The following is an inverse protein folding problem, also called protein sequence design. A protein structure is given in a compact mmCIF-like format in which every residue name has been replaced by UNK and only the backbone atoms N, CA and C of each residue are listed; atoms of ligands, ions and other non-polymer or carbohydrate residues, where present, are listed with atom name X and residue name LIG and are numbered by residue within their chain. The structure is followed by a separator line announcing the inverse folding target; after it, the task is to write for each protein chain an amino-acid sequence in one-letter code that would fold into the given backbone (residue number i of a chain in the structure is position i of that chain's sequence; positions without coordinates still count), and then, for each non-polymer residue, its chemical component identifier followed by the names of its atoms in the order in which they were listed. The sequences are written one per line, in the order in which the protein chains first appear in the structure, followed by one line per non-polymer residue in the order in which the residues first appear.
data_IF_314686605764
#
_entry.id   IF_314686605764
#
_cell.length_a   1.000
_cell.length_b   1.000
_cell.length_c   1.000
_cell.angle_alpha   90.00
_cell.angle_beta   90.00
_cell.angle_gamma   90.00
#
_symmetry.space_group_name_H-M   'P 1'
#
loop_
_entity.id
_entity.type
_entity.pdbx_description
1 polymer ?
#
# COMPACT_ATOMS: atom_id res chain seq x y z
N UNK A 1 27.68 15.83 -14.06
CA UNK A 1 26.06 15.87 -14.82
C UNK A 1 25.11 14.91 -13.13
N UNK A 2 23.82 15.45 -13.09
CA UNK A 2 23.02 15.04 -11.70
C UNK A 2 22.08 14.42 -12.50
N UNK A 3 21.37 13.24 -12.02
CA UNK A 3 20.22 12.40 -12.77
C UNK A 3 19.69 12.53 -11.15
N UNK A 4 18.12 12.07 -11.27
CA UNK A 4 17.35 11.96 -10.16
C UNK A 4 17.04 10.64 -10.26
N UNK A 5 17.48 9.61 -9.10
CA UNK A 5 17.03 8.11 -9.62
C UNK A 5 16.20 7.39 -8.35
N UNK A 6 15.29 6.64 -8.13
CA UNK A 6 14.76 6.08 -7.27
C UNK A 6 15.37 5.09 -6.70
N UNK A 7 15.19 5.22 -5.20
CA UNK A 7 15.44 4.30 -4.14
C UNK A 7 15.10 3.69 -3.12
N UNK A 8 14.99 2.57 -3.39
CA UNK A 8 14.10 1.27 -2.11
C UNK A 8 14.22 1.19 -0.45
N UNK A 9 13.46 1.80 -0.08
CA UNK A 9 13.86 1.98 1.43
C UNK A 9 12.93 0.34 1.90
N UNK A 10 13.41 -0.27 2.59
CA UNK A 10 13.31 -1.26 3.42
C UNK A 10 12.84 -1.27 4.39
N UNK A 11 12.16 -1.85 5.30
CA UNK A 11 12.10 -1.97 6.57
C UNK A 11 12.22 -3.50 7.19
N UNK A 12 12.78 -3.54 8.17
CA UNK A 12 13.10 -4.95 8.41
C UNK A 12 12.39 -5.36 10.38
N UNK A 13 11.56 -6.17 9.68
CA UNK A 13 10.10 -6.57 10.31
C UNK A 13 10.82 -6.99 11.88
N UNK A 14 10.42 -6.59 12.75
CA UNK A 14 10.92 -6.54 14.45
C UNK A 14 9.16 -6.49 15.23
N UNK A 15 9.34 -7.65 16.26
CA UNK A 15 7.77 -7.51 16.87
C UNK A 15 7.25 -6.39 16.86
N UNK A 16 7.54 -4.80 17.33
CA UNK A 16 6.69 -3.95 17.44
C UNK A 16 6.25 -3.36 15.72
N UNK A 17 7.24 -3.55 15.14
CA UNK A 17 6.66 -3.39 13.56
C UNK A 17 5.46 -4.14 13.31
N UNK A 18 5.52 -5.74 13.08
CA UNK A 18 4.45 -6.21 13.11
C UNK A 18 3.22 -6.07 13.90
N UNK A 19 3.44 -5.67 14.82
CA UNK A 19 2.05 -5.75 15.49
C UNK A 19 1.24 -4.12 15.29
N UNK A 20 2.50 -3.08 14.95
CA UNK A 20 1.96 -1.79 13.96
C UNK A 20 1.13 -1.64 12.64
N UNK A 21 1.73 -2.91 11.89
CA UNK A 21 1.37 -2.94 10.55
C UNK A 21 0.39 -4.19 10.83
N UNK A 22 -0.19 -4.62 11.79
CA UNK A 22 -1.52 -5.65 12.03
C UNK A 22 -2.17 -4.66 12.56
N UNK A 23 -2.27 -3.77 13.12
CA UNK A 23 -3.15 -3.05 13.40
C UNK A 23 -3.45 -1.72 12.61
N UNK A 24 -2.37 -1.52 12.06
CA UNK A 24 -2.91 -0.80 10.71
C UNK A 24 -3.73 -1.62 9.65
N UNK A 25 -3.16 -2.48 9.05
CA UNK A 25 -4.23 -3.37 8.45
C UNK A 25 -5.82 -3.63 8.81
N UNK A 26 -6.29 -3.75 10.32
CA UNK A 26 -6.86 -4.03 10.65
C UNK A 26 -8.09 -2.94 10.72
N UNK A 27 -7.36 -1.67 11.07
CA UNK A 27 -7.94 -0.18 10.73
C UNK A 27 -8.14 -0.20 9.04
N UNK A 28 -7.63 0.04 8.53
CA UNK A 28 -7.90 -0.13 6.89
C UNK A 28 -9.17 -1.11 6.75
N UNK A 29 -8.98 -1.81 6.87
CA UNK A 29 -10.33 -2.99 6.65
C UNK A 29 -11.59 -2.65 7.54
N UNK A 30 -11.82 -2.11 8.68
CA UNK A 30 -12.74 -1.48 9.08
C UNK A 30 -12.88 -0.39 8.45
N UNK A 31 -12.24 0.39 8.06
CA UNK A 31 -12.69 1.96 7.39
C UNK A 31 -13.04 1.22 5.64
N UNK A 32 -12.95 0.25 5.13
CA UNK A 32 -13.34 0.09 4.17
C UNK A 32 -15.14 -0.66 4.48
N UNK A 33 -15.12 -1.42 5.51
CA UNK A 33 -16.53 -1.96 6.34
C UNK A 33 -17.66 -1.20 6.28
N UNK A 34 -17.52 0.20 7.01
CA UNK A 34 -17.81 1.20 7.45
C UNK A 34 -18.27 1.88 5.89
N UNK A 35 -17.33 2.18 4.91
CA UNK A 35 -17.65 3.29 3.90
C UNK A 35 -18.99 1.62 3.04
N UNK A 36 -18.86 0.87 2.93
CA UNK A 36 -19.69 -0.43 1.89
C UNK A 36 -20.63 -0.36 3.24
N UNK A 37 -21.23 -0.30 3.95
CA UNK A 37 -22.52 0.37 4.70
C UNK A 37 -23.05 1.34 4.31
N UNK A 38 -22.08 2.60 4.43
CA UNK A 38 -22.50 3.61 3.90
C UNK A 38 -22.87 3.83 2.17
N UNK A 39 -22.35 3.38 1.70
CA UNK A 39 -23.07 2.93 -0.11
C UNK A 39 -24.24 2.07 -0.21
N UNK A 40 -24.64 1.08 0.55
CA UNK A 40 -25.65 0.53 1.24
C UNK A 40 -26.92 1.10 1.49
N UNK A 41 -26.80 2.25 2.51
CA UNK A 41 -27.46 2.87 3.06
C UNK A 41 -28.39 4.25 2.15
N UNK A 42 -27.07 4.36 1.33
CA UNK A 42 -26.81 5.71 -0.02
C UNK A 42 -27.66 4.98 -1.12
N UNK A 43 -27.61 3.95 -1.59
CA UNK A 43 -28.38 3.06 -2.66
C UNK A 43 -29.53 2.96 -2.50
N UNK A 44 -30.25 2.49 -1.08
CA UNK A 44 -31.14 2.36 -0.54
C UNK A 44 -32.03 3.81 -0.63
N UNK A 45 -30.93 4.71 0.13
CA UNK A 45 -32.03 6.32 0.14
C UNK A 45 -32.20 6.58 -1.83
N UNK A 46 -31.39 6.53 -2.93
CA UNK A 46 -31.34 6.60 -4.06
C UNK A 46 -32.74 6.04 -4.66
N UNK A 47 -32.64 4.51 -4.57
CA UNK A 47 -34.21 3.79 -5.40
C UNK A 47 -35.33 4.17 -5.00
N UNK A 48 -35.72 4.61 -3.34
CA UNK A 48 -36.54 5.33 -3.05
C UNK A 48 -37.06 6.44 -4.10
N UNK A 49 -35.72 7.66 -4.37
CA UNK A 49 -36.43 8.52 -5.14
C UNK A 49 -36.53 8.24 -6.90
N UNK A 50 -37.87 8.43 -6.82
CA UNK A 50 -38.88 7.66 -7.96
C UNK A 50 -37.72 8.59 -9.12
N UNK A 51 -37.26 9.64 -9.24
CA UNK A 51 -36.16 10.36 -9.86
C UNK A 51 -35.07 9.62 -11.01
N UNK A 52 -34.62 8.16 -10.54
CA UNK A 52 -33.84 7.90 -11.74
C UNK A 52 -34.10 6.83 -11.80
N UNK A 53 -33.58 5.85 -12.68
CA UNK A 53 -33.89 4.70 -13.24
C UNK A 53 -32.96 3.67 -12.53
N UNK A 54 -34.06 3.02 -11.47
CA UNK A 54 -33.29 1.63 -10.70
C UNK A 54 -32.11 0.63 -10.68
N UNK A 55 -32.04 0.75 -12.36
CA UNK A 55 -31.43 -0.22 -12.98
C UNK A 55 -30.00 0.46 -12.65
N UNK A 56 -29.62 1.47 -13.52
CA UNK A 56 -28.48 2.28 -13.61
C UNK A 56 -27.97 2.88 -12.05
N UNK A 57 -28.63 2.97 -10.92
CA UNK A 57 -28.58 3.16 -9.47
C UNK A 57 -27.84 1.93 -9.27
N UNK A 58 -28.55 0.63 -8.98
CA UNK A 58 -28.00 -0.65 -8.63
C UNK A 58 -26.37 -0.82 -9.46
N UNK A 59 -26.53 -0.76 -10.71
CA UNK A 59 -25.19 -1.05 -11.39
C UNK A 59 -23.56 0.15 -11.38
N UNK A 60 -24.40 1.23 -10.97
CA UNK A 60 -23.35 2.40 -9.73
C UNK A 60 -22.82 1.84 -9.01
N UNK A 61 -23.57 1.10 -7.57
CA UNK A 61 -23.58 0.98 -6.38
C UNK A 61 -22.62 -0.17 -6.48
N UNK A 62 -23.33 -1.58 -7.59
CA UNK A 62 -22.62 -2.55 -7.47
C UNK A 62 -21.01 -2.63 -7.66
N UNK A 63 -20.99 -1.69 -9.03
CA UNK A 63 -19.31 -1.47 -9.25
C UNK A 63 -18.01 -1.08 -7.93
N UNK A 64 -19.26 0.03 -7.29
CA UNK A 64 -18.49 0.42 -6.06
C UNK A 64 -18.17 -0.25 -5.10
N UNK A 65 -18.87 -1.25 -4.74
CA UNK A 65 -18.90 -2.51 -3.93
C UNK A 65 -17.48 -3.38 -4.56
N UNK A 66 -17.84 -3.41 -5.61
CA UNK A 66 -16.81 -4.55 -6.56
C UNK A 66 -15.48 -3.53 -5.94
N UNK A 67 -14.75 -2.95 -6.45
CA UNK A 67 -13.84 -2.04 -6.07
C UNK A 67 -13.49 -1.92 -4.86
N UNK A 68 -14.09 -2.02 -3.60
CA UNK A 68 -14.31 -1.76 -2.20
C UNK A 68 -13.76 -3.14 -1.86
N UNK A 69 -14.48 -4.65 -2.04
CA UNK A 69 -14.26 -5.66 -2.21
C UNK A 69 -13.07 -6.25 -2.49
N UNK A 70 -12.17 -6.17 -3.60
CA UNK A 70 -11.02 -6.05 -4.11
C UNK A 70 -10.19 -5.60 -3.77
N UNK A 71 -10.16 -4.07 -2.50
CA UNK A 71 -9.67 -3.56 -1.88
C UNK A 71 -9.36 -4.47 -0.59
N UNK A 72 -10.11 -4.84 0.05
CA UNK A 72 -10.28 -5.90 1.30
C UNK A 72 -9.69 -7.35 0.99
N UNK A 73 -9.82 -7.31 -0.43
CA UNK A 73 -9.08 -8.70 -0.85
C UNK A 73 -7.82 -9.06 -0.75
N UNK A 74 -7.01 -7.45 -1.16
CA UNK A 74 -5.70 -6.98 -1.19
C UNK A 74 -5.08 -7.14 0.25
N UNK A 75 -5.95 -6.35 1.19
CA UNK A 75 -5.61 -5.99 2.79
C UNK A 75 -5.36 -7.58 3.63
N UNK A 76 -6.26 -8.35 2.54
CA UNK A 76 -6.35 -9.66 3.89
C UNK A 76 -4.91 -10.75 3.27
N UNK A 77 -4.90 -10.51 2.01
CA UNK A 77 -4.14 -11.24 1.34
C UNK A 77 -2.29 -10.21 2.12
N UNK A 78 -2.65 -9.03 2.92
CA UNK A 78 -1.24 -8.69 2.78
C UNK A 78 -0.75 -8.90 4.61
N UNK A 79 -1.87 -9.21 4.83
CA UNK A 79 -2.21 -9.54 6.37
C UNK A 79 -1.86 -10.88 6.19
N UNK A 80 -1.92 -11.50 5.84
CA UNK A 80 -1.52 -13.55 5.06
C UNK A 80 -0.26 -13.31 5.06
N UNK A 81 0.47 -12.32 4.25
CA UNK A 81 1.82 -12.40 3.94
C UNK A 81 2.57 -11.74 5.36
N UNK A 82 2.00 -10.89 6.01
CA UNK A 82 2.86 -10.76 6.85
C UNK A 82 2.77 -11.56 8.53
N UNK A 83 1.62 -12.59 8.33
CA UNK A 83 1.46 -13.60 9.51
C UNK A 83 2.96 -14.98 8.96
N UNK A 84 3.27 -15.23 7.98
CA UNK A 84 4.12 -16.19 7.78
C UNK A 84 5.43 -15.25 7.30
N UNK A 85 5.63 -14.15 7.38
CA UNK A 85 7.21 -13.28 7.65
C UNK A 85 7.90 -14.05 9.25
N UNK A 86 8.70 -14.18 9.16
CA UNK A 86 10.01 -14.13 9.86
C UNK A 86 10.15 -12.74 10.59
N UNK A 87 10.44 -12.74 11.60
CA UNK A 87 11.10 -11.73 12.20
C UNK A 87 12.41 -11.57 11.93
N UNK A 88 12.83 -10.42 11.58
CA UNK A 88 14.65 -9.89 10.86
C UNK A 88 13.89 -9.85 9.11
N UNK A 89 12.72 -10.20 8.85
CA UNK A 89 12.75 -10.68 7.18
C UNK A 89 12.72 -8.48 6.74
N UNK A 90 13.17 -8.06 5.50
CA UNK A 90 13.03 -6.83 4.78
C UNK A 90 11.91 -6.96 4.09
N UNK A 91 10.68 -6.44 4.47
CA UNK A 91 9.62 -5.65 3.88
C UNK A 91 10.55 -4.44 2.63
N UNK A 92 9.61 -4.05 1.88
CA UNK A 92 9.47 -3.25 1.11
C UNK A 92 8.57 -1.99 1.29
N UNK A 93 9.13 -0.67 2.39
CA UNK A 93 8.51 -0.13 2.82
C UNK A 93 7.59 1.12 2.00
N UNK A 94 8.71 1.80 1.33
CA UNK A 94 8.45 3.06 0.80
C UNK A 94 9.40 2.82 -0.88
N UNK A 95 9.42 4.27 -1.66
CA UNK A 95 10.50 4.25 -2.46
C UNK A 95 10.33 5.85 -2.02
N UNK A 96 11.63 6.47 -2.50
CA UNK A 96 12.24 7.75 -1.84
C UNK A 96 13.02 8.29 -3.47
N UNK A 97 13.54 9.17 -3.99
CA UNK A 97 13.96 10.28 -5.07
C UNK A 97 15.35 10.37 -4.27
N UNK A 98 16.40 10.03 -4.99
CA UNK A 98 17.58 10.88 -4.67
C UNK A 98 18.51 11.35 -5.86
N UNK A 99 19.41 12.32 -5.43
CA UNK A 99 20.16 12.92 -6.61
C UNK A 99 21.25 12.15 -6.66
N UNK A 100 21.80 12.10 -8.28
CA UNK A 100 23.50 11.12 -8.32
C UNK A 100 24.09 12.24 -9.42
N UNK A 101 25.50 12.22 -8.89
CA UNK A 101 26.12 12.61 -9.96
C UNK A 101 27.16 11.81 -10.79
N UNK A 102 27.32 11.68 -11.93
CA UNK A 102 27.30 10.96 -13.12
C UNK A 102 28.57 11.57 -13.58
N UNK A 103 29.62 11.09 -14.32
CA UNK A 103 30.84 11.51 -14.75
C UNK A 103 31.16 10.72 -15.79
N UNK A 104 31.51 11.48 -16.89
CA UNK A 104 32.70 11.05 -18.15
C UNK A 104 33.56 10.12 -17.64
N UNK A 105 33.56 9.00 -17.79
CA UNK A 105 34.55 7.21 -17.53
C UNK A 105 33.79 6.56 -16.14
N UNK A 106 32.11 7.04 -15.46
CA UNK A 106 31.96 6.09 -14.79
C UNK A 106 31.22 5.35 -15.18
N UNK A 107 31.20 4.04 -15.16
CA UNK A 107 30.71 2.32 -14.97
C UNK A 107 29.54 2.63 -15.37
N UNK A 108 28.62 2.44 -16.48
CA UNK A 108 27.33 2.39 -16.49
C UNK A 108 26.76 1.03 -16.70
N UNK A 109 26.61 0.48 -15.26
CA UNK A 109 25.55 -0.68 -14.84
C UNK A 109 24.94 -0.52 -13.53
N UNK A 110 23.97 -1.15 -13.21
CA UNK A 110 22.70 -1.66 -12.94
C UNK A 110 23.40 -1.42 -11.06
N UNK A 111 24.56 -1.28 -10.69
CA UNK A 111 25.20 -0.99 -9.38
C UNK A 111 25.07 0.31 -9.08
N UNK A 112 24.82 1.53 -10.02
CA UNK A 112 24.78 2.41 -10.08
C UNK A 112 23.59 3.02 -9.57
N UNK A 113 22.45 2.36 -9.75
CA UNK A 113 21.16 2.69 -9.67
C UNK A 113 20.49 1.58 -8.60
N UNK A 114 20.64 0.71 -8.12
CA UNK A 114 20.29 -0.56 -7.34
C UNK A 114 20.28 -0.08 -5.63
N UNK A 115 20.33 1.03 -5.21
CA UNK A 115 20.46 2.16 -4.36
C UNK A 115 19.02 1.41 -2.90
N UNK A 116 19.27 0.66 -2.12
CA UNK A 116 18.36 0.29 -0.72
C UNK A 116 18.98 0.65 0.51
N UNK A 117 18.11 1.46 1.13
CA UNK A 117 18.26 1.61 2.44
C UNK A 117 17.23 0.52 3.41
N UNK A 118 18.35 -0.22 4.34
CA UNK A 118 17.22 -0.95 5.68
C UNK A 118 17.04 0.00 6.62
N UNK A 119 16.28 -0.17 7.23
CA UNK A 119 15.38 0.74 8.55
C UNK A 119 15.17 -0.46 9.09
N UNK A 120 15.55 -0.24 10.46
CA UNK A 120 15.06 -1.14 11.74
C UNK A 120 14.47 -0.19 12.66
N UNK A 121 13.42 0.15 13.11
CA UNK A 121 12.56 0.42 13.74
C UNK A 121 12.88 1.93 14.20
N UNK A 122 13.02 2.46 12.49
CA UNK A 122 13.12 4.15 12.30
C UNK A 122 14.85 3.86 12.26
N UNK A 123 15.49 3.65 12.54
CA UNK A 123 16.99 3.61 12.61
C UNK A 123 17.43 2.86 11.10
N UNK A 124 18.38 3.46 10.08
CA UNK A 124 18.86 3.40 9.43
C UNK A 124 20.03 2.00 9.76
N UNK A 125 19.69 0.82 9.24
CA UNK A 125 20.92 0.08 10.06
C UNK A 125 21.76 -0.80 8.63
N UNK A 126 21.59 -0.57 7.59
CA UNK A 126 22.35 -0.72 6.10
C UNK A 126 22.11 0.20 5.03
N UNK A 127 23.19 0.41 3.81
CA UNK A 127 22.97 1.01 2.35
C UNK A 127 23.27 0.31 2.05
N UNK A 128 22.54 -0.25 0.76
CA UNK A 128 23.24 -1.21 -0.09
C UNK A 128 23.50 -0.08 -1.84
#
# INVERSE_FOLDING_TARGET
MEIIQKVVVKQVLTETSKHELIEYYNEQKRQIEQECDQLHFEQKKMERKSKFQPERVADYFTHELEIRREKKKLIQFQMEQLEVLELGSEIRERELETIIDIQVGDKWDKSIFDKTIVVKNGIIVEIR
#
